data_IF_412889686256
#
_entry.id   IF_412889686256
#
_cell.length_a   1.000
_cell.length_b   1.000
_cell.length_c   1.000
_cell.angle_alpha   90.00
_cell.angle_beta   90.00
_cell.angle_gamma   90.00
#
_symmetry.space_group_name_H-M   'P 1'
#
loop_
_entity.id
_entity.type
_entity.pdbx_description
1 polymer ?
#
# COMPACT_ATOMS: atom_id res chain seq x y z
N UNK A 1 35.92 -12.90 26.06
CA UNK A 1 35.19 -13.60 25.33
C UNK A 1 35.11 -13.10 23.78
N UNK A 2 35.56 -14.20 22.90
CA UNK A 2 35.69 -14.23 21.95
C UNK A 2 34.19 -14.00 20.93
N UNK A 3 33.53 -13.35 20.57
CA UNK A 3 32.23 -12.79 19.61
C UNK A 3 32.36 -13.74 18.25
N UNK A 4 31.53 -14.51 18.21
CA UNK A 4 31.18 -15.74 17.08
C UNK A 4 30.45 -15.26 16.22
N UNK A 5 30.64 -14.59 14.80
CA UNK A 5 29.61 -14.19 13.91
C UNK A 5 28.90 -15.28 13.67
N UNK A 6 27.66 -15.61 13.78
CA UNK A 6 26.91 -16.23 13.43
C UNK A 6 25.93 -15.68 12.47
N UNK A 7 25.36 -16.97 11.69
CA UNK A 7 24.01 -16.57 10.24
C UNK A 7 22.96 -16.72 11.16
N UNK A 8 22.06 -15.67 10.77
CA UNK A 8 20.69 -15.39 10.98
C UNK A 8 19.81 -16.60 10.33
N UNK A 9 19.37 -17.29 11.65
CA UNK A 9 17.94 -17.72 10.80
C UNK A 9 17.23 -16.82 9.74
N UNK A 10 16.79 -18.16 9.00
CA UNK A 10 15.87 -17.27 7.70
C UNK A 10 14.64 -16.80 8.25
N UNK A 11 13.98 -17.13 8.90
CA UNK A 11 12.61 -16.45 9.33
C UNK A 11 13.08 -14.51 10.20
N UNK A 12 14.17 -15.07 10.93
CA UNK A 12 15.19 -13.51 11.04
C UNK A 12 15.22 -12.70 10.47
N UNK A 13 16.17 -13.15 9.09
CA UNK A 13 16.32 -12.57 7.99
C UNK A 13 14.99 -11.98 7.29
N UNK A 14 14.22 -13.16 6.80
CA UNK A 14 12.69 -12.62 6.40
C UNK A 14 12.22 -11.33 7.40
N UNK A 15 11.93 -11.44 8.68
CA UNK A 15 11.12 -10.77 9.44
C UNK A 15 12.16 -9.03 9.54
N UNK A 16 13.89 -9.53 9.54
CA UNK A 16 14.34 -8.12 9.32
C UNK A 16 14.01 -6.99 8.19
N UNK A 17 13.74 -7.98 6.91
CA UNK A 17 13.66 -7.08 5.56
C UNK A 17 12.39 -6.82 5.40
N UNK A 18 11.22 -7.79 6.16
CA UNK A 18 9.68 -7.53 6.12
C UNK A 18 9.35 -5.62 6.95
N UNK A 19 10.82 -5.86 7.87
CA UNK A 19 10.75 -4.84 9.01
C UNK A 19 11.02 -3.33 8.48
N UNK A 20 12.37 -3.73 7.35
CA UNK A 20 13.01 -2.49 6.69
C UNK A 20 11.90 -1.74 5.72
N UNK A 21 11.25 -2.30 5.08
CA UNK A 21 9.86 -2.27 3.51
C UNK A 21 8.69 -1.73 4.90
N UNK A 22 8.19 -2.42 5.64
CA UNK A 22 7.34 -2.12 6.48
C UNK A 22 6.93 -1.35 7.86
N UNK A 23 7.16 -0.38 7.97
CA UNK A 23 7.63 0.37 9.18
C UNK A 23 7.06 0.95 10.14
N UNK A 24 5.76 1.53 9.68
CA UNK A 24 4.91 2.57 10.23
C UNK A 24 3.51 1.97 9.61
N UNK A 25 2.11 2.54 10.19
CA UNK A 25 1.16 2.62 9.44
C UNK A 25 1.01 3.33 7.90
N UNK A 26 1.89 4.86 8.11
CA UNK A 26 2.07 5.45 6.81
C UNK A 26 3.22 4.26 5.48
N UNK A 27 3.66 3.26 6.13
CA UNK A 27 4.16 2.51 4.93
C UNK A 27 3.08 1.50 4.80
N UNK A 28 2.40 0.72 5.78
CA UNK A 28 1.15 0.53 5.21
C UNK A 28 0.26 1.15 4.56
N UNK A 29 -0.24 2.47 4.63
CA UNK A 29 -1.15 3.12 3.89
C UNK A 29 -0.74 3.16 2.47
N UNK A 30 0.47 3.42 2.14
CA UNK A 30 1.31 3.54 0.87
C UNK A 30 1.29 2.37 -0.10
N UNK A 31 1.68 1.49 1.19
CA UNK A 31 2.17 0.26 -0.20
C UNK A 31 0.69 -0.32 -0.72
N UNK A 32 -0.70 -0.37 0.46
CA UNK A 32 -1.88 -1.03 -0.15
C UNK A 32 -2.61 0.56 -1.26
N UNK A 33 -2.44 1.57 -0.98
CA UNK A 33 -3.12 2.74 -2.27
C UNK A 33 -1.73 2.86 -3.64
N UNK A 34 -0.91 2.21 -3.13
CA UNK A 34 -0.01 1.99 -4.66
C UNK A 34 -0.88 0.65 -4.94
N UNK A 35 -1.14 -0.29 -4.28
CA UNK A 35 -1.71 -1.48 -4.75
C UNK A 35 -3.19 -1.37 -5.92
N UNK A 36 -3.71 -0.35 -4.70
CA UNK A 36 -5.30 0.22 -5.35
C UNK A 36 -5.32 0.61 -7.21
N UNK A 37 -3.93 1.79 -6.98
CA UNK A 37 -3.60 2.56 -7.94
C UNK A 37 -3.17 1.70 -9.63
N UNK A 38 -2.48 0.69 -9.18
CA UNK A 38 -1.77 -0.17 -9.81
C UNK A 38 -2.82 -0.95 -10.79
N UNK A 39 -4.06 -0.99 -9.58
CA UNK A 39 -5.75 -1.89 -9.99
C UNK A 39 -6.20 -0.87 -10.82
N UNK A 40 -5.81 0.41 -11.16
CA UNK A 40 -6.58 1.17 -11.78
C UNK A 40 -7.75 1.49 -11.09
N UNK A 41 -7.62 1.42 -9.76
CA UNK A 41 -8.81 2.30 -9.28
C UNK A 41 -8.99 3.74 -9.24
N UNK A 42 -10.33 4.26 -9.42
CA UNK A 42 -10.30 5.58 -9.62
C UNK A 42 -10.82 5.91 -8.19
N UNK A 43 -11.10 5.31 -6.70
CA UNK A 43 -12.06 5.18 -5.50
C UNK A 43 -11.24 4.63 -4.75
N UNK A 44 -10.57 4.82 -3.63
CA UNK A 44 -9.66 4.45 -2.49
C UNK A 44 -10.23 5.12 -1.60
N UNK A 45 -10.84 3.76 -0.86
CA UNK A 45 -11.23 4.58 0.59
C UNK A 45 -10.09 3.56 2.02
N UNK A 46 -10.00 4.23 2.28
CA UNK A 46 -8.69 4.22 3.73
C UNK A 46 -9.55 4.38 5.33
N UNK A 47 -9.56 3.40 6.02
CA UNK A 47 -10.03 3.33 7.09
C UNK A 47 -8.57 2.88 8.43
N UNK A 48 -8.24 3.76 8.92
CA UNK A 48 -7.33 3.39 10.08
C UNK A 48 -8.03 3.78 11.65
N UNK A 49 -8.10 2.59 12.55
CA UNK A 49 -8.10 2.69 13.30
C UNK A 49 -6.81 2.09 14.53
N UNK A 50 -6.09 3.36 14.59
CA UNK A 50 -4.79 3.35 15.58
C UNK A 50 -5.32 2.26 17.17
N UNK A 51 -6.16 2.33 17.56
CA UNK A 51 -6.50 1.49 18.66
C UNK A 51 -6.42 0.44 18.60
N UNK A 52 -6.73 -0.24 17.81
CA UNK A 52 -6.63 -1.93 16.98
C UNK A 52 -5.62 -2.20 16.27
N UNK A 53 -4.59 -1.32 15.97
CA UNK A 53 -3.31 -1.74 14.93
C UNK A 53 -3.97 -2.10 14.19
N UNK A 54 -5.26 -1.30 13.22
CA UNK A 54 -5.41 -2.23 11.62
C UNK A 54 -5.53 -0.67 10.99
N UNK A 55 -5.32 -0.94 9.28
CA UNK A 55 -5.53 -0.41 8.47
C UNK A 55 -6.70 -1.34 7.65
N UNK A 56 -7.28 -0.74 7.28
CA UNK A 56 -8.47 -1.13 6.04
C UNK A 56 -8.40 -0.14 4.47
N UNK A 57 -8.28 -0.71 3.45
CA UNK A 57 -8.25 -0.21 2.29
C UNK A 57 -8.77 -0.81 1.31
N UNK A 58 -9.67 0.19 0.89
CA UNK A 58 -10.73 -0.49 -0.09
C UNK A 58 -10.56 0.51 -1.80
N UNK A 59 -10.78 -0.91 -2.54
CA UNK A 59 -10.65 0.08 -4.02
C UNK A 59 -12.20 -0.57 -4.80
N UNK A 60 -11.95 0.15 -6.21
CA UNK A 60 -12.96 0.26 -7.21
C UNK A 60 -11.81 -0.79 -8.49
N UNK A 61 -10.91 -0.78 -8.12
CA UNK A 61 -10.01 -1.88 -9.46
C UNK A 61 -10.35 -2.51 -10.37
N UNK A 62 -9.55 -3.71 -10.46
CA UNK A 62 -9.89 -4.31 -11.60
C UNK A 62 -10.37 -5.81 -10.65
N UNK A 63 -10.06 -5.43 -9.20
CA UNK A 63 -10.08 -6.92 -8.28
C UNK A 63 -9.17 -8.23 -9.00
N UNK A 64 -8.86 -9.39 -8.19
CA UNK A 64 -8.57 -10.27 -8.51
C UNK A 64 -9.45 -11.41 -8.08
N UNK A 65 -9.11 -12.49 -9.36
CA UNK A 65 -10.03 -14.04 -8.78
C UNK A 65 -9.06 -14.32 -7.79
N UNK A 66 -9.85 -16.04 -7.38
CA UNK A 66 -9.44 -16.87 -6.35
C UNK A 66 -8.19 -17.45 -6.75
N UNK A 67 -7.22 -17.84 -7.82
CA UNK A 67 -6.24 -17.89 -8.58
C UNK A 67 -5.43 -17.08 -7.96
N UNK A 68 -5.86 -15.45 -7.95
CA UNK A 68 -4.55 -14.49 -7.84
C UNK A 68 -4.45 -14.74 -6.06
N UNK A 69 -5.95 -14.47 -6.07
CA UNK A 69 -5.85 -14.01 -4.23
C UNK A 69 -5.27 -15.05 -3.37
N UNK A 70 -5.20 -16.56 -4.09
CA UNK A 70 -4.38 -17.83 -3.34
C UNK A 70 -3.21 -17.55 -3.47
N UNK A 71 -2.54 -16.84 -4.33
CA UNK A 71 -1.22 -16.23 -4.72
C UNK A 71 -0.38 -14.92 -4.03
N UNK A 72 -1.62 -13.95 -3.40
CA UNK A 72 -1.04 -12.49 -3.19
C UNK A 72 -0.23 -12.41 -2.88
N UNK A 73 -0.10 -13.05 -1.28
CA UNK A 73 0.65 -12.90 -0.01
C UNK A 73 1.71 -13.66 -0.52
N UNK A 74 2.33 -14.45 -1.54
CA UNK A 74 3.03 -15.73 -1.34
C UNK A 74 4.75 -15.28 -1.76
N UNK A 75 5.72 -15.38 -1.51
CA UNK A 75 6.48 -14.41 -1.69
C UNK A 75 7.50 -14.58 -3.11
N UNK A 76 8.03 -13.59 -3.70
CA UNK A 76 8.26 -13.12 -4.82
C UNK A 76 7.15 -13.18 -6.03
N UNK A 77 5.55 -12.94 -5.73
CA UNK A 77 5.08 -13.40 -6.45
C UNK A 77 3.88 -11.62 -6.68
N UNK A 78 4.26 -11.60 -8.60
CA UNK A 78 4.13 -9.97 -8.77
C UNK A 78 3.35 -10.43 -9.75
N UNK A 79 2.28 -9.51 -10.77
CA UNK A 79 1.99 -9.57 -12.01
C UNK A 79 2.78 -8.85 -12.68
N UNK A 80 3.19 -7.75 -12.35
CA UNK A 80 3.79 -6.88 -12.90
C UNK A 80 4.99 -6.50 -13.10
N UNK A 81 6.03 -7.41 -12.86
CA UNK A 81 7.55 -8.00 -13.62
C UNK A 81 7.20 -8.98 -14.10
N UNK A 82 7.95 -9.85 -15.25
CA UNK A 82 7.80 -11.01 -15.79
C UNK A 82 9.26 -10.91 -16.74
N UNK A 83 10.12 -10.17 -16.61
CA UNK A 83 11.34 -10.52 -17.08
C UNK A 83 12.92 -9.29 -16.70
N UNK A 84 13.74 -9.46 -16.56
CA UNK A 84 14.73 -8.29 -16.18
C UNK A 84 15.12 -7.08 -16.74
N UNK A 85 14.36 -6.92 -18.35
CA UNK A 85 14.42 -5.84 -19.44
C UNK A 85 13.10 -4.77 -18.24
N UNK A 86 11.84 -5.56 -17.76
CA UNK A 86 11.21 -5.05 -17.10
C UNK A 86 11.27 -4.47 -16.15
N UNK A 87 12.51 -4.97 -15.23
CA UNK A 87 12.82 -3.56 -13.94
C UNK A 87 13.70 -2.43 -14.84
N UNK A 88 13.62 -2.34 -15.86
CA UNK A 88 14.42 -1.11 -16.61
C UNK A 88 13.32 0.15 -17.31
N UNK A 89 11.88 -0.67 -17.12
CA UNK A 89 10.73 -0.30 -17.72
C UNK A 89 9.72 -0.07 -16.35
N UNK A 90 10.05 0.10 -15.66
CA UNK A 90 9.11 0.04 -14.24
C UNK A 90 7.97 1.07 -14.28
N UNK A 91 6.77 0.78 -14.78
CA UNK A 91 5.82 1.61 -14.83
C UNK A 91 4.77 1.47 -13.52
N UNK A 92 4.85 0.65 -13.07
CA UNK A 92 3.77 0.38 -11.53
C UNK A 92 4.63 0.57 -10.35
N UNK A 93 4.14 1.12 -9.35
CA UNK A 93 4.36 1.75 -8.23
C UNK A 93 4.67 0.31 -7.22
N UNK A 94 4.16 -0.49 -7.00
CA UNK A 94 4.25 -1.72 -6.12
C UNK A 94 4.59 -2.77 -7.19
N UNK A 95 6.44 -2.92 -7.64
CA UNK A 95 6.84 -3.99 -8.50
C UNK A 95 7.18 -5.06 -7.67
N UNK A 96 7.86 -5.20 -6.43
CA UNK A 96 8.46 -5.82 -5.68
C UNK A 96 7.73 -7.81 -5.17
N UNK A 97 6.35 -7.32 -5.65
CA UNK A 97 5.31 -8.72 -4.73
C UNK A 97 5.77 -8.96 -3.50
N UNK A 98 6.01 -8.33 -2.60
CA UNK A 98 6.50 -8.59 -1.26
C UNK A 98 5.42 -7.77 -0.11
N UNK A 99 5.04 -6.82 -0.72
CA UNK A 99 3.95 -5.77 0.06
C UNK A 99 3.33 -6.58 0.89
N UNK A 100 2.64 -7.54 0.42
CA UNK A 100 1.48 -8.30 1.04
C UNK A 100 1.76 -9.34 1.81
N UNK A 101 2.90 -9.81 1.16
CA UNK A 101 3.76 -11.03 1.64
C UNK A 101 4.29 -10.68 3.22
N UNK A 102 4.95 -9.44 3.09
CA UNK A 102 5.47 -8.86 4.76
C UNK A 102 4.31 -8.20 5.34
N UNK A 103 3.30 -7.87 5.10
CA UNK A 103 2.03 -8.22 5.55
C UNK A 103 1.73 -9.07 6.59
N UNK A 104 1.41 -9.66 5.71
CA UNK A 104 1.13 -11.45 6.50
C UNK A 104 1.90 -12.00 7.00
N UNK A 105 2.82 -11.32 7.26
CA UNK A 105 4.28 -11.86 8.35
C UNK A 105 4.06 -11.13 9.89
N UNK A 106 3.98 -9.65 9.15
CA UNK A 106 4.16 -8.81 10.55
C UNK A 106 2.53 -8.49 11.16
N UNK A 107 1.20 -9.06 10.96
CA UNK A 107 -0.01 -8.54 10.86
C UNK A 107 -1.13 -10.00 10.28
N UNK A 108 -1.89 -9.79 10.70
CA UNK A 108 -3.17 -10.70 10.39
C UNK A 108 -3.70 -9.44 8.94
N UNK A 109 -3.97 -10.44 8.30
CA UNK A 109 -4.22 -10.30 7.10
C UNK A 109 -5.46 -11.05 6.20
N UNK A 110 -6.65 -9.98 6.10
CA UNK A 110 -7.14 -10.68 5.01
C UNK A 110 -7.82 -9.90 3.69
N UNK A 111 -8.28 -10.03 3.07
CA UNK A 111 -8.23 -9.43 1.22
C UNK A 111 -9.67 -10.52 0.99
N UNK A 112 -10.41 -9.46 0.25
CA UNK A 112 -11.74 -9.92 -0.33
C UNK A 112 -11.06 -9.46 -1.59
N UNK A 113 -11.71 -9.35 -2.42
CA UNK A 113 -11.68 -8.97 -4.19
C UNK A 113 -12.59 -9.94 -5.01
N UNK A 114 -13.37 -9.21 -5.85
CA UNK A 114 -14.02 -9.71 -7.14
C UNK A 114 -13.71 -8.90 -8.38
N UNK A 115 -13.53 -9.80 -9.42
CA UNK A 115 -13.46 -9.08 -10.95
C UNK A 115 -14.52 -8.09 -11.13
N UNK A 116 -14.56 -7.16 -11.89
CA UNK A 116 -15.44 -6.91 -12.58
C UNK A 116 -16.32 -7.46 -13.65
N UNK A 117 -16.18 -8.31 -14.12
CA UNK A 117 -16.11 -9.92 -15.06
C UNK A 117 -16.88 -10.71 -14.65
N UNK A 118 -16.77 -10.86 -12.84
CA UNK A 118 -17.00 -12.31 -12.12
C UNK A 118 -18.24 -11.60 -10.85
N UNK A 119 -19.50 -12.57 -10.95
CA UNK A 119 -20.36 -12.71 -10.07
C UNK A 119 -19.43 -13.10 -8.55
N UNK A 120 -19.03 -14.00 -8.34
CA UNK A 120 -18.36 -14.75 -7.10
C UNK A 120 -17.44 -13.54 -7.05
N UNK A 121 -16.82 -12.87 -5.17
CA UNK A 121 -16.36 -12.70 -4.76
C UNK A 121 -15.30 -13.56 -3.79
N UNK A 122 -14.35 -13.24 -3.19
CA UNK A 122 -13.72 -14.39 -2.62
C UNK A 122 -13.02 -13.57 -1.23
N UNK A 123 -12.99 -14.05 0.09
CA UNK A 123 -12.66 -13.73 1.20
C UNK A 123 -11.25 -14.75 1.76
N UNK A 124 -10.27 -14.46 1.34
CA UNK A 124 -9.09 -15.12 2.02
C UNK A 124 -8.46 -14.51 3.17
N UNK A 125 -8.28 -15.16 4.25
CA UNK A 125 -6.83 -14.96 5.17
C UNK A 125 -5.96 -15.17 5.04
N UNK A 126 -4.88 -15.40 5.60
CA UNK A 126 -3.37 -15.93 5.23
C UNK A 126 -2.07 -15.94 6.34
N UNK A 127 -1.81 -16.76 6.72
CA UNK A 127 -0.93 -16.85 7.91
C UNK A 127 0.61 -16.17 7.67
N UNK A 128 1.38 -16.09 8.51
CA UNK A 128 2.58 -15.61 8.45
C UNK A 128 3.85 -16.06 7.55
N UNK A 129 3.46 -17.39 6.42
CA UNK A 129 4.05 -17.63 5.77
C UNK A 129 3.51 -16.92 4.19
N UNK A 130 2.45 -16.72 4.18
CA UNK A 130 1.64 -15.88 3.47
C UNK A 130 0.84 -16.39 2.54
N UNK A 131 0.90 -17.65 2.99
CA UNK A 131 -0.32 -19.20 2.87
C UNK A 131 -1.89 -18.68 3.10
N UNK A 132 -2.87 -19.25 2.21
CA UNK A 132 -4.05 -19.39 2.34
C UNK A 132 -4.27 -20.16 3.39
N UNK A 133 -5.27 -19.66 4.31
CA UNK A 133 -5.65 -20.11 5.32
C UNK A 133 -7.59 -20.21 5.62
N UNK A 134 -8.51 -19.29 5.31
CA UNK A 134 -9.40 -19.61 4.88
C UNK A 134 -9.77 -19.08 4.04
N UNK A 135 -10.91 -20.19 2.67
CA UNK A 135 -10.85 -19.08 1.64
C UNK A 135 -13.01 -19.52 1.85
N UNK A 136 -13.36 -18.36 1.40
CA UNK A 136 -15.04 -18.54 1.45
C UNK A 136 -15.21 -17.14 0.61
N UNK A 137 -16.54 -17.37 -0.35
CA UNK A 137 -17.29 -17.24 -1.31
C UNK A 137 -17.73 -15.61 -0.26
N UNK A 138 -17.71 -14.20 -0.94
CA UNK A 138 -18.32 -13.05 0.01
C UNK A 138 -19.08 -12.23 -1.13
N UNK A 139 -20.11 -11.96 -0.39
CA UNK A 139 -20.78 -10.92 -1.68
C UNK A 139 -19.60 -9.32 -1.02
N UNK A 140 -18.96 -9.11 -2.11
CA UNK A 140 -18.41 -7.81 -2.13
C UNK A 140 -18.90 -6.58 -3.96
N UNK A 141 -18.67 -6.04 -4.00
CA UNK A 141 -18.46 -5.40 -5.07
C UNK A 141 -17.33 -5.53 -5.77
N UNK A 142 -16.96 -5.33 -7.18
CA UNK A 142 -16.08 -5.72 -8.22
C UNK A 142 -14.73 -4.37 -7.84
N UNK A 143 -13.64 -4.89 -7.17
CA UNK A 143 -12.62 -4.17 -6.62
C UNK A 143 -11.81 -5.09 -5.58
N UNK A 144 -10.88 -4.58 -4.30
CA UNK A 144 -10.72 -5.25 -3.39
C UNK A 144 -10.62 -4.84 -2.06
N UNK A 145 -10.56 -4.90 -0.70
CA UNK A 145 -10.53 -4.96 0.45
C UNK A 145 -9.04 -5.66 0.63
N UNK A 146 -8.42 -4.69 1.49
CA UNK A 146 -7.41 -5.21 2.45
C UNK A 146 -7.27 -4.88 3.38
N UNK A 147 -7.37 -5.75 4.22
CA UNK A 147 -7.59 -5.57 5.99
C UNK A 147 -6.19 -5.93 6.65
N UNK A 148 -5.78 -4.88 7.41
CA UNK A 148 -4.32 -5.58 7.96
C UNK A 148 -4.90 -5.29 9.43
N UNK A 149 -5.09 -6.03 10.25
CA UNK A 149 -5.22 -5.92 11.59
C UNK A 149 -3.58 -6.49 12.82
N UNK A 150 -3.70 -6.20 13.74
CA UNK A 150 -3.10 -6.35 14.88
C UNK A 150 -1.44 -6.19 14.23
N UNK A 151 -1.19 -5.29 13.55
CA UNK A 151 -0.09 -4.74 12.75
C UNK A 151 0.89 -4.58 14.08
N UNK A 152 1.83 -5.75 13.96
CA UNK A 152 3.55 -5.85 14.59
C UNK A 152 2.42 -6.43 15.91
N UNK A 153 1.56 -7.36 16.24
CA UNK A 153 1.14 -8.32 17.02
C UNK A 153 2.49 -8.79 17.39
N UNK A 154 3.16 -9.68 16.96
CA UNK A 154 3.85 -10.36 17.02
C UNK A 154 5.60 -9.82 18.06
N UNK A 155 5.54 -8.31 17.67
CA UNK A 155 6.71 -7.60 18.02
C UNK A 155 6.53 -5.99 18.68
N UNK A 156 6.12 -7.00 20.34
CA UNK A 156 5.86 -5.69 21.04
C UNK A 156 7.10 -4.37 21.57
N UNK A 157 8.23 -5.32 21.36
CA UNK A 157 8.96 -4.29 21.15
C UNK A 157 9.41 -3.09 20.10
N UNK A 158 9.11 -3.98 19.31
CA UNK A 158 8.47 -2.93 17.54
C UNK A 158 7.33 -2.19 17.68
N UNK A 159 6.32 -2.91 18.69
CA UNK A 159 5.32 -1.65 18.60
C UNK A 159 5.81 -0.31 19.48
N UNK A 160 6.24 -0.80 20.58
CA UNK A 160 6.90 0.03 21.59
C UNK A 160 7.92 1.07 20.88
N UNK A 161 8.58 1.02 19.95
CA UNK A 161 9.63 2.25 19.21
C UNK A 161 8.89 2.88 18.73
N UNK A 162 7.77 2.56 18.14
CA UNK A 162 7.37 3.39 16.90
C UNK A 162 6.77 4.64 18.05
N UNK A 163 6.94 5.77 16.73
CA UNK A 163 6.02 7.21 17.25
C UNK A 163 4.67 7.37 17.31
N UNK A 164 4.92 7.94 18.30
CA UNK A 164 3.33 8.42 19.35
C UNK A 164 1.96 8.43 17.87
N UNK A 165 0.59 8.33 18.25
CA UNK A 165 -0.56 7.74 17.43
C UNK A 165 -0.18 9.51 16.58
N UNK A 166 -0.43 10.32 16.83
CA UNK A 166 -0.22 11.69 16.56
C UNK A 166 0.48 12.02 15.17
N UNK A 167 1.72 11.68 15.81
CA UNK A 167 2.86 11.45 14.26
C UNK A 167 2.44 10.58 13.44
N UNK A 168 2.01 9.62 14.06
CA UNK A 168 1.80 8.46 12.51
C UNK A 168 0.60 8.57 11.90
N UNK A 169 -0.66 9.23 12.32
CA UNK A 169 -1.53 10.02 11.91
C UNK A 169 -1.18 11.20 10.65
N UNK A 170 -0.16 11.95 11.48
CA UNK A 170 0.20 13.00 10.69
C UNK A 170 1.10 12.57 9.28
N UNK A 171 2.35 11.50 9.25
CA UNK A 171 2.47 10.80 8.70
C UNK A 171 1.72 10.23 7.14
N UNK A 172 0.95 9.61 7.68
CA UNK A 172 -0.23 9.05 6.98
C UNK A 172 -0.92 9.71 6.15
N UNK A 173 -1.59 10.86 6.46
CA UNK A 173 -2.06 12.14 6.23
C UNK A 173 -1.00 12.98 5.40
N UNK A 174 0.13 13.07 5.20
CA UNK A 174 1.27 13.62 4.07
C UNK A 174 1.48 12.61 3.32
N UNK A 175 1.64 11.68 3.31
CA UNK A 175 1.90 10.50 2.37
C UNK A 175 0.15 10.29 1.86
N UNK A 176 -0.87 10.18 2.12
CA UNK A 176 -1.97 10.31 0.99
C UNK A 176 -2.23 11.08 0.15
N UNK A 177 -2.14 12.77 1.01
CA UNK A 177 -1.88 13.83 0.32
C UNK A 177 -0.55 13.91 -0.83
N UNK A 178 0.30 13.72 -0.79
CA UNK A 178 1.27 13.84 -1.93
C UNK A 178 1.08 12.42 -2.76
N UNK A 179 0.77 11.04 -3.11
CA UNK A 179 -0.13 10.17 -3.81
C UNK A 179 -1.06 11.18 -4.55
N UNK A 180 -2.42 11.83 -3.61
CA UNK A 180 -3.60 12.27 -4.48
C UNK A 180 -2.88 13.66 -5.49
N UNK A 181 -1.84 14.00 -4.92
CA UNK A 181 -1.25 15.30 -6.36
C UNK A 181 -0.37 14.52 -7.32
N UNK A 182 -0.33 13.21 -7.17
CA UNK A 182 0.46 12.28 -8.33
C UNK A 182 -0.71 12.25 -8.85
N UNK A 183 -1.85 11.34 -8.28
CA UNK A 183 -3.33 10.77 -8.80
C UNK A 183 -3.96 12.24 -8.58
N UNK A 184 -4.63 13.23 -9.51
CA UNK A 184 -5.58 14.22 -9.53
C UNK A 184 -6.42 13.34 -9.47
N UNK A 185 -6.79 12.59 -10.67
CA UNK A 185 -8.33 11.94 -11.01
C UNK A 185 -8.53 10.87 -10.26
N UNK A 186 -8.24 10.75 -8.89
CA UNK A 186 -8.48 9.63 -7.54
C UNK A 186 -9.57 10.22 -6.77
N UNK A 187 -10.35 9.74 -6.38
CA UNK A 187 -11.45 10.20 -5.56
C UNK A 187 -10.67 9.34 -3.97
N UNK A 188 -10.07 10.11 -2.70
CA UNK A 188 -9.70 9.59 -1.61
C UNK A 188 -10.63 9.95 0.00
N UNK A 189 -10.92 9.19 0.36
CA UNK A 189 -12.14 8.81 1.54
C UNK A 189 -11.01 8.06 2.56
N UNK A 190 -10.75 8.89 3.19
CA UNK A 190 -10.12 9.00 4.38
C UNK A 190 -11.05 8.81 5.99
N UNK A 191 -10.97 7.55 7.18
CA UNK A 191 -11.73 8.03 8.37
C UNK A 191 -10.44 7.28 9.27
N UNK A 192 -10.78 7.97 10.40
CA UNK A 192 -9.92 7.64 11.39
C UNK A 192 -11.41 6.57 12.19
N UNK A 193 -10.69 5.62 12.34
CA UNK A 193 -12.13 4.81 13.04
C UNK A 193 -13.22 5.01 12.58
N UNK A 194 -14.48 5.19 12.69
CA UNK A 194 -15.83 5.41 11.83
C UNK A 194 -16.10 6.95 11.46
N UNK A 195 -15.38 7.76 12.05
CA UNK A 195 -15.18 9.30 11.98
C UNK A 195 -14.54 9.67 10.44
N UNK A 196 -15.14 10.20 9.73
CA UNK A 196 -14.75 10.94 8.55
C UNK A 196 -13.59 11.89 8.92
N UNK A 197 -12.31 11.95 8.66
CA UNK A 197 -11.26 12.42 8.82
C UNK A 197 -11.00 12.95 7.25
N UNK A 198 -10.64 13.13 6.24
CA UNK A 198 -10.63 13.88 5.07
C UNK A 198 -10.91 13.10 4.22
N UNK A 199 -11.26 14.07 2.72
CA UNK A 199 -11.68 13.40 1.37
C UNK A 199 -10.80 14.21 0.44
N UNK A 200 -10.23 13.95 -0.40
CA UNK A 200 -9.87 14.72 -1.91
C UNK A 200 -11.22 14.06 -2.80
N UNK A 201 -11.63 15.23 -3.59
CA UNK A 201 -12.31 14.92 -4.53
C UNK A 201 -11.74 14.65 -5.88
N UNK A 202 -11.58 13.74 -7.21
CA UNK A 202 -10.90 14.18 -8.36
C UNK A 202 -11.23 15.65 -8.59
N UNK A 203 -9.65 16.19 -9.74
CA UNK A 203 -9.65 17.30 -10.02
C UNK A 203 -8.80 16.99 -11.57
N UNK A 204 -8.79 17.30 -12.43
CA UNK A 204 -7.88 17.77 -13.75
C UNK A 204 -6.57 17.85 -13.37
N UNK A 205 -5.42 17.89 -12.45
CA UNK A 205 -3.98 18.30 -12.06
C UNK A 205 -4.15 18.55 -10.74
N UNK A 206 -2.72 18.57 -10.44
CA UNK A 206 -2.34 18.57 -9.07
C UNK A 206 -2.86 20.08 -8.42
N UNK A 207 -2.73 21.01 -9.57
CA UNK A 207 -3.69 22.36 -8.97
C UNK A 207 -5.26 22.32 -8.56
N UNK A 208 -5.91 21.32 -8.83
CA UNK A 208 -7.13 21.32 -8.47
C UNK A 208 -7.41 20.57 -7.67
N UNK A 209 -6.35 19.83 -7.24
CA UNK A 209 -6.35 19.01 -5.91
C UNK A 209 -5.30 19.87 -4.31
N UNK A 210 -4.72 20.50 -4.93
CA UNK A 210 -3.92 21.25 -4.12
C UNK A 210 -4.66 22.52 -2.65
N UNK A 211 -5.83 22.99 -3.19
CA UNK A 211 -6.75 23.86 -2.51
C UNK A 211 -7.15 23.12 -1.64
N UNK A 212 -7.44 21.78 -1.76
CA UNK A 212 -8.64 21.20 -0.44
C UNK A 212 -7.21 20.44 0.16
N UNK A 213 -5.82 20.67 0.07
CA UNK A 213 -5.11 19.86 1.09
C UNK A 213 -4.71 21.22 2.12
N UNK A 214 -4.15 22.43 1.03
CA UNK A 214 -3.65 23.41 1.99
C UNK A 214 -4.99 24.53 1.99
N UNK A 215 -6.00 24.56 2.89
CA UNK A 215 -6.94 25.75 2.88
C UNK A 215 -6.71 26.99 2.72
N UNK A 216 -5.46 27.61 2.82
CA UNK A 216 -4.76 28.84 2.21
C UNK A 216 -5.06 29.21 1.29
N UNK A 217 -4.23 28.03 0.19
CA UNK A 217 -4.11 27.95 -1.00
C UNK A 217 -5.31 28.37 -2.30
N UNK A 218 -5.60 29.38 -2.85
CA UNK A 218 -6.51 29.27 -4.15
C UNK A 218 -6.03 28.82 -5.42
N UNK A 219 -6.75 28.08 -6.32
CA UNK A 219 -6.72 28.23 -7.81
C UNK A 219 -5.68 29.49 -8.40
N UNK A 220 -6.16 30.66 -7.88
CA UNK A 220 -5.15 31.92 -8.16
C UNK A 220 -4.32 32.06 -8.26
N UNK A 221 -4.09 31.40 -6.98
CA UNK A 221 -2.63 31.82 -6.58
C UNK A 221 -1.54 30.44 -7.21
N UNK A 222 -2.08 29.89 -7.82
CA UNK A 222 -1.32 28.68 -8.53
C UNK A 222 -1.31 28.88 -9.84
N UNK A 223 0.61 28.80 -10.46
CA UNK A 223 0.41 28.77 -11.82
C UNK A 223 0.86 27.24 -12.34
N UNK A 224 0.19 26.72 -13.13
CA UNK A 224 1.05 25.52 -13.89
C UNK A 224 2.58 25.78 -14.93
N UNK A 225 3.53 24.96 -14.47
CA UNK A 225 4.67 25.50 -15.67
C UNK A 225 5.00 23.62 -16.18
N UNK A 226 5.26 23.90 -17.20
CA UNK A 226 5.73 22.90 -18.47
C UNK A 226 7.21 22.96 -17.90
N UNK A 227 8.25 21.88 -17.74
CA UNK A 227 9.55 22.24 -17.50
C UNK A 227 10.23 21.33 -18.41
N UNK A 228 10.80 21.33 -19.43
CA UNK A 228 11.65 20.08 -19.99
C UNK A 228 12.61 19.83 -18.75
N UNK A 229 12.45 18.52 -18.51
CA UNK A 229 13.52 17.26 -17.74
C UNK A 229 14.09 17.02 -18.40
N UNK A 230 15.71 17.47 -18.94
CA UNK A 230 16.46 16.68 -19.89
C UNK A 230 16.56 15.34 -18.84
N UNK A 231 16.69 14.31 -19.99
CA UNK A 231 17.00 12.60 -19.89
C UNK A 231 18.44 12.66 -19.04
N UNK A 232 18.96 12.02 -17.57
CA UNK A 232 20.21 11.68 -17.52
C UNK A 232 20.64 11.33 -18.70
N UNK A 233 22.05 11.60 -19.20
CA UNK A 233 23.39 11.28 -20.31
C UNK A 233 23.64 9.67 -19.69
N UNK A 234 23.08 8.98 -20.41
CA UNK A 234 23.07 7.37 -19.55
C UNK A 234 24.78 7.24 -19.61
N UNK A 235 24.99 7.44 -18.59
CA UNK A 235 26.71 7.28 -17.73
C UNK A 235 26.92 5.67 -18.08
N UNK A 236 26.98 5.56 -19.24
CA UNK A 236 27.91 4.44 -19.57
C UNK A 236 29.36 4.84 -19.59
N UNK A 237 30.24 3.27 -19.48
CA UNK A 237 31.18 3.50 -18.80
C UNK A 237 31.57 3.80 -17.23
N UNK A 238 31.38 2.29 -16.42
CA UNK A 238 32.01 2.10 -15.46
C UNK A 238 33.03 1.20 -15.82
N UNK A 239 34.32 1.52 -16.23
CA UNK A 239 35.42 1.02 -16.59
C UNK A 239 35.82 -0.08 -15.26
#
# INVERSE_FOLDING_TARGET
MIVNIQTLPTDVVNLIAAGEVIDSFAAVVRELAENALDANATRIAIAVFPDLWRVRVADNGTGMNLTDLQNAASPHSTSKIRSKDDLYKITSLGFRGEALHSLAALADLEICSRRVDTIEGWRVTYNTQGEPVEIETVAIAPGTVVTVSNLFGNWSMRRQGLPTITQQLRLIQTTIQQIALCHPHITWQVKQNDHPWFTISPGTSSRHILPQIIKQVRLSDLQELIVDVPTPLGSGEWG
#
